data_IF_540859135198
#
_entry.id   IF_540859135198
#
_cell.length_a   1.000
_cell.length_b   1.000
_cell.length_c   1.000
_cell.angle_alpha   90.00
_cell.angle_beta   90.00
_cell.angle_gamma   90.00
#
_symmetry.space_group_name_H-M   'P 1'
#
loop_
_entity.id
_entity.type
_entity.pdbx_description
1 polymer ?
#
# COMPACT_ATOMS: atom_id res chain seq x y z
N UNK A 1 -8.78 -0.85 -1.37
CA UNK A 1 -7.84 -0.70 -0.21
C UNK A 1 -9.05 0.03 0.47
N UNK A 2 -9.52 -0.36 1.42
CA UNK A 2 -10.82 0.88 2.41
C UNK A 2 -9.77 0.38 3.59
N UNK A 3 -10.43 1.16 4.96
CA UNK A 3 -10.63 1.25 6.51
C UNK A 3 -10.62 -0.15 7.00
N UNK A 4 -12.26 -0.44 6.31
CA UNK A 4 -12.80 -1.19 7.11
C UNK A 4 -12.05 -2.94 6.79
N UNK A 5 -11.96 -2.72 4.81
CA UNK A 5 -11.13 -4.28 4.71
C UNK A 5 -9.41 -4.06 5.21
N UNK A 6 -8.78 -3.04 5.23
CA UNK A 6 -7.31 -2.97 6.06
C UNK A 6 -7.88 -3.82 7.23
N UNK A 7 -8.59 -2.62 8.24
CA UNK A 7 -8.91 -3.42 9.62
C UNK A 7 -8.88 -5.02 9.48
N UNK A 8 -9.68 -5.42 8.88
CA UNK A 8 -10.72 -6.68 8.57
C UNK A 8 -9.05 -7.91 8.59
N UNK A 9 -8.48 -7.74 7.71
CA UNK A 9 -7.63 -8.09 7.21
C UNK A 9 -5.97 -8.24 8.07
N UNK A 10 -5.97 -7.30 8.77
CA UNK A 10 -5.08 -6.82 10.07
C UNK A 10 -5.65 -8.16 11.25
N UNK A 11 -6.74 -8.12 11.67
CA UNK A 11 -7.36 -9.07 12.58
C UNK A 11 -7.66 -10.48 12.14
N UNK A 12 -6.90 -10.48 10.72
CA UNK A 12 -7.30 -11.99 10.23
C UNK A 12 -6.37 -13.05 11.05
N UNK A 13 -6.94 -13.84 11.29
CA UNK A 13 -5.63 -15.30 11.39
C UNK A 13 -4.92 -15.57 9.91
N UNK A 14 -4.52 -14.93 9.10
CA UNK A 14 -3.85 -15.16 7.91
C UNK A 14 -2.69 -14.93 8.13
N UNK A 15 -1.78 -15.19 7.43
CA UNK A 15 0.05 -15.18 7.35
C UNK A 15 0.17 -14.30 6.65
N UNK A 16 -0.33 -13.90 5.70
CA UNK A 16 0.07 -12.74 4.87
C UNK A 16 -1.54 -12.28 4.35
N UNK A 17 -1.67 -10.59 4.11
CA UNK A 17 -2.96 -10.12 3.27
C UNK A 17 -1.97 -9.03 1.89
N UNK A 18 -3.04 -8.85 0.98
CA UNK A 18 -2.28 -8.31 0.12
C UNK A 18 -3.47 -7.24 -0.50
N UNK A 19 -2.64 -5.80 -0.13
CA UNK A 19 -3.21 -4.50 -0.28
C UNK A 19 -3.17 -4.23 -1.97
N UNK A 20 -4.35 -4.24 -2.38
CA UNK A 20 -3.93 -4.51 -4.02
C UNK A 20 -5.05 -3.67 -4.43
N UNK A 21 -4.03 -2.31 -5.26
CA UNK A 21 -4.02 -1.10 -5.58
C UNK A 21 -4.06 -1.83 -7.01
N UNK A 22 -4.44 -2.79 -7.73
CA UNK A 22 -4.40 -3.09 -9.10
C UNK A 22 -6.00 -3.18 -9.46
N UNK A 23 -6.29 -4.26 -9.07
CA UNK A 23 -7.38 -5.03 -9.57
C UNK A 23 -8.58 -5.38 -8.84
N UNK A 24 -7.65 -5.08 -7.56
CA UNK A 24 -9.63 -4.69 -6.57
C UNK A 24 -9.54 -3.45 -6.16
N UNK A 25 -9.21 -2.25 -6.40
CA UNK A 25 -9.53 -1.27 -6.52
C UNK A 25 -9.74 -0.40 -7.64
N UNK A 26 -10.25 0.05 -7.45
CA UNK A 26 -10.73 1.61 -8.86
C UNK A 26 -10.10 2.44 -9.20
N UNK A 27 -9.04 2.69 -10.09
CA UNK A 27 -7.86 3.77 -9.70
C UNK A 27 -8.43 5.65 -10.27
N UNK A 28 -9.16 5.57 -9.54
CA UNK A 28 -9.55 7.41 -8.93
C UNK A 28 -8.44 7.77 -8.55
N UNK A 29 -8.40 8.77 -8.53
CA UNK A 29 -7.32 9.64 -7.65
C UNK A 29 -7.66 9.86 -6.30
N UNK A 30 -8.89 10.13 -5.17
CA UNK A 30 -9.12 9.47 -4.62
C UNK A 30 -8.91 8.57 -4.23
N UNK A 31 -9.25 7.19 -4.71
CA UNK A 31 -9.07 5.47 -3.94
C UNK A 31 -7.20 5.54 -3.69
N UNK A 32 -6.92 6.33 -4.88
CA UNK A 32 -5.04 5.94 -4.92
C UNK A 32 -4.76 6.32 -3.49
N UNK A 33 -5.12 8.07 -3.50
CA UNK A 33 -4.51 8.58 -2.06
C UNK A 33 -4.83 8.29 -0.57
N UNK A 34 -6.62 7.61 -0.59
CA UNK A 34 -7.23 7.50 0.50
C UNK A 34 -6.45 6.10 0.83
N UNK A 35 -6.68 5.20 -0.13
CA UNK A 35 -5.27 3.56 -0.03
C UNK A 35 -3.86 3.97 0.61
N UNK A 36 -3.15 5.22 0.33
CA UNK A 36 -2.13 5.52 0.98
C UNK A 36 -2.44 5.72 1.91
N UNK A 37 -3.24 6.32 2.38
CA UNK A 37 -3.19 6.67 3.98
C UNK A 37 -3.74 5.85 4.66
N UNK A 38 -4.59 5.05 4.36
CA UNK A 38 -4.62 3.71 5.02
C UNK A 38 -3.55 2.70 5.35
N UNK A 39 -2.95 2.71 4.26
CA UNK A 39 -1.97 1.57 4.41
C UNK A 39 -0.85 2.28 5.40
N UNK A 40 -0.75 3.65 5.23
CA UNK A 40 0.50 4.44 6.70
C UNK A 40 0.03 4.06 7.98
N UNK A 41 -1.64 4.35 7.91
CA UNK A 41 -2.09 4.12 9.29
C UNK A 41 -2.03 2.74 9.84
N UNK A 42 -2.30 1.85 8.76
CA UNK A 42 -2.44 0.22 9.31
C UNK A 42 -0.77 -0.32 9.54
N UNK A 43 0.17 0.37 9.06
CA UNK A 43 1.69 0.28 8.78
C UNK A 43 2.09 0.58 10.64
N UNK A 44 1.27 2.14 11.02
CA UNK A 44 1.51 2.59 12.21
C UNK A 44 1.35 1.97 13.31
N UNK A 45 0.37 1.00 13.10
CA UNK A 45 -0.14 0.14 13.77
C UNK A 45 0.72 -0.98 14.18
N UNK A 46 0.94 -1.58 13.11
CA UNK A 46 2.47 -2.56 13.48
C UNK A 46 3.54 -2.33 14.21
N UNK A 47 4.11 -1.41 14.06
CA UNK A 47 4.78 -0.38 14.83
C UNK A 47 4.48 -0.43 16.43
N UNK A 48 3.46 0.17 17.07
CA UNK A 48 2.74 0.58 17.96
C UNK A 48 2.31 -0.04 19.27
N UNK A 49 1.71 -1.40 18.36
CA UNK A 49 1.51 -3.02 19.05
C UNK A 49 2.25 -3.57 18.15
N UNK A 50 3.61 -3.82 19.03
CA UNK A 50 4.08 -5.23 18.17
C UNK A 50 4.10 -6.43 19.15
N UNK A 51 3.28 -6.82 20.22
CA UNK A 51 2.73 -7.77 20.52
C UNK A 51 1.50 -8.64 20.24
N UNK A 52 0.88 -7.75 18.71
CA UNK A 52 -0.26 -8.60 18.60
C UNK A 52 0.23 -9.10 17.31
N UNK A 53 -0.45 -9.98 16.91
CA UNK A 53 0.13 -10.98 16.13
C UNK A 53 -1.19 -10.36 14.78
N UNK A 54 0.29 -10.36 14.06
CA UNK A 54 -0.65 -9.61 12.31
C UNK A 54 0.42 -10.04 11.32
N UNK A 55 -1.27 -10.97 10.37
CA UNK A 55 -0.72 -11.08 9.09
C UNK A 55 0.96 -10.21 8.07
N UNK A 56 1.46 -10.75 7.30
CA UNK A 56 2.06 -9.87 6.58
C UNK A 56 1.94 -8.79 5.65
N UNK A 57 2.15 -7.79 5.69
CA UNK A 57 1.34 -7.19 4.49
C UNK A 57 2.34 -6.94 3.28
N UNK A 58 1.72 -7.14 2.24
CA UNK A 58 2.26 -7.09 0.82
C UNK A 58 1.62 -6.14 0.02
N UNK A 59 2.02 -5.58 -0.69
CA UNK A 59 1.57 -4.36 -1.71
C UNK A 59 1.96 -4.67 -2.85
N UNK A 60 0.58 -4.68 -3.50
CA UNK A 60 0.86 -4.41 -4.74
C UNK A 60 -0.11 -3.12 -5.70
N UNK A 61 1.33 -2.43 -6.24
CA UNK A 61 0.77 -1.24 -6.98
C UNK A 61 0.08 -1.52 -8.44
N UNK A 62 -0.36 -0.26 -8.92
CA UNK A 62 -1.03 -0.46 -10.65
C UNK A 62 -0.20 -1.01 -11.17
N UNK A 63 -0.78 -1.24 -12.27
CA UNK A 63 -0.23 -2.27 -13.85
C UNK A 63 0.83 -1.50 -13.93
N UNK A 64 1.46 -1.76 -14.89
CA UNK A 64 3.08 -1.12 -15.79
C UNK A 64 2.66 -0.23 -16.76
N UNK A 65 1.35 -0.68 -17.26
CA UNK A 65 0.60 0.67 -18.69
C UNK A 65 -0.38 1.96 -18.00
N UNK A 66 -0.59 1.82 -16.86
CA UNK A 66 -1.20 2.53 -16.36
C UNK A 66 -0.33 3.81 -15.96
N UNK A 67 -1.04 5.14 -16.54
CA UNK A 67 -0.43 6.65 -15.54
C UNK A 67 -1.56 7.37 -15.14
N UNK A 68 -0.33 7.92 -14.14
CA UNK A 68 -1.54 8.58 -12.68
C UNK A 68 -1.46 9.99 -13.57
N UNK A 69 -2.68 10.47 -13.87
CA UNK A 69 -2.93 11.45 -14.61
C UNK A 69 -2.66 13.19 -14.12
N UNK A 70 -3.39 12.63 -12.82
CA UNK A 70 -3.26 13.95 -11.81
C UNK A 70 -2.08 13.97 -11.54
N UNK A 71 -0.81 13.49 -11.51
CA UNK A 71 0.50 13.76 -10.95
C UNK A 71 1.45 13.80 -12.11
N UNK A 72 2.07 15.00 -12.08
CA UNK A 72 2.66 15.85 -13.69
C UNK A 72 4.51 15.43 -13.57
N UNK A 73 4.84 15.11 -14.07
CA UNK A 73 6.78 15.48 -14.27
C UNK A 73 7.17 16.15 -15.28
N UNK A 74 7.48 17.43 -15.23
CA UNK A 74 7.92 18.06 -16.68
C UNK A 74 7.04 17.88 -17.35
N UNK A 75 5.82 18.10 -16.75
CA UNK A 75 4.12 18.05 -18.07
C UNK A 75 3.88 17.30 -18.59
N UNK A 76 4.43 15.63 -18.14
CA UNK A 76 4.07 14.70 -18.42
C UNK A 76 3.19 13.63 -17.44
N UNK A 77 2.21 12.75 -17.65
CA UNK A 77 1.99 12.07 -16.62
C UNK A 77 3.01 11.16 -16.08
N UNK A 78 2.74 10.96 -14.72
CA UNK A 78 3.84 9.94 -14.13
C UNK A 78 3.11 8.61 -14.50
N UNK A 79 4.20 7.36 -14.42
CA UNK A 79 3.91 6.14 -14.32
C UNK A 79 2.94 5.51 -13.03
N UNK A 80 1.69 4.96 -12.96
CA UNK A 80 0.79 4.73 -12.00
C UNK A 80 1.76 3.97 -11.21
N UNK A 81 2.36 3.21 -11.26
CA UNK A 81 3.19 2.02 -10.87
C UNK A 81 3.98 2.35 -9.84
N UNK A 82 5.07 3.43 -10.37
CA UNK A 82 6.09 4.42 -9.58
C UNK A 82 5.35 5.32 -8.16
N UNK A 83 4.31 5.87 -8.98
CA UNK A 83 3.50 7.12 -7.71
C UNK A 83 3.18 5.86 -6.53
N UNK A 84 2.53 4.66 -6.64
CA UNK A 84 1.68 3.89 -5.71
C UNK A 84 2.97 3.30 -5.15
N UNK A 85 3.73 2.68 -5.69
CA UNK A 85 5.62 2.38 -5.42
C UNK A 85 5.90 3.01 -4.29
N UNK A 86 6.47 4.42 -5.22
CA UNK A 86 6.96 5.69 -4.13
C UNK A 86 6.79 5.95 -2.97
N UNK A 87 5.11 6.62 -3.14
CA UNK A 87 4.50 6.54 -1.83
C UNK A 87 4.49 6.06 -0.50
N UNK A 88 4.17 4.48 -0.94
CA UNK A 88 4.62 3.41 0.00
C UNK A 88 5.46 3.15 0.64
N UNK A 89 6.72 3.18 -0.80
CA UNK A 89 8.31 2.71 0.06
C UNK A 89 8.32 3.60 0.89
N UNK A 90 8.13 5.19 0.57
CA UNK A 90 9.04 6.09 1.10
C UNK A 90 8.66 6.67 2.47
N UNK A 91 7.13 6.15 2.37
CA UNK A 91 6.31 6.52 3.87
C UNK A 91 6.66 5.45 4.50
N UNK A 92 6.57 4.23 4.07
CA UNK A 92 6.07 2.78 5.22
C UNK A 92 7.20 1.83 5.32
N UNK A 93 8.25 2.16 4.28
CA UNK A 93 9.44 0.73 4.44
C UNK A 93 10.03 0.98 5.76
N UNK A 94 10.55 1.95 6.58
CA UNK A 94 11.59 2.04 7.11
C UNK A 94 10.68 1.79 8.78
N UNK A 95 9.66 1.93 8.87
CA UNK A 95 8.52 1.96 9.66
C UNK A 95 8.45 0.11 9.81
N UNK A 96 8.03 -0.69 8.77
CA UNK A 96 7.86 -2.12 8.72
C UNK A 96 9.04 -2.65 9.07
N UNK A 97 10.44 -2.69 8.66
CA UNK A 97 12.14 -2.96 9.05
C UNK A 97 11.90 -2.96 10.44
N UNK A 98 11.27 -1.27 11.26
CA UNK A 98 11.74 -1.21 12.99
C UNK A 98 10.47 -2.45 13.57
N UNK A 99 9.34 -2.43 12.91
CA UNK A 99 8.31 -3.69 13.52
C UNK A 99 8.53 -5.11 13.30
N UNK A 100 9.81 -5.24 12.64
CA UNK A 100 10.34 -6.34 12.17
C UNK A 100 9.69 -7.39 11.28
N UNK A 101 9.18 -6.71 10.23
CA UNK A 101 8.35 -6.97 8.47
C UNK A 101 9.63 -6.45 7.84
N UNK A 102 9.05 -6.38 6.63
CA UNK A 102 9.89 -5.59 5.57
C UNK A 102 8.98 -4.96 4.57
N UNK A 103 9.04 -4.22 3.71
CA UNK A 103 8.14 -3.86 2.40
C UNK A 103 8.38 -4.38 1.55
N UNK A 104 7.07 -5.72 1.49
CA UNK A 104 7.09 -6.38 0.54
C UNK A 104 5.89 -6.38 -0.56
N UNK A 105 6.49 -6.32 -1.85
CA UNK A 105 6.04 -5.89 -2.74
C UNK A 105 5.37 -7.28 -3.98
N UNK A 106 3.90 -7.10 -4.39
CA UNK A 106 3.67 -8.06 -5.38
C UNK A 106 3.84 -7.37 -6.97
N UNK A 107 4.71 -7.76 -8.01
CA UNK A 107 4.72 -6.84 -8.62
C UNK A 107 3.54 -6.82 -9.82
N UNK A 108 3.40 -6.02 -10.38
CA UNK A 108 1.81 -6.20 -11.26
C UNK A 108 2.09 -6.04 -12.18
N UNK A 109 1.10 -6.66 -13.24
CA UNK A 109 1.32 -6.85 -14.83
C UNK A 109 1.87 -5.96 -15.35
#
# INVERSE_FOLDING_TARGET
VTRSMTQHAMESNASTWLADLEDATSPTWFNMIEGQIVLADAVREYRAHPERKRPTLIMRPRAWHLCEKHLTVDGRPISATLVDFGLFFFHNAQTLIDAGFGPYFYLPK
#
